data_IF_067052251786
#
_entry.id   IF_067052251786
#
_cell.length_a   1.000
_cell.length_b   1.000
_cell.length_c   1.000
_cell.angle_alpha   90.00
_cell.angle_beta   90.00
_cell.angle_gamma   90.00
#
_symmetry.space_group_name_H-M   'P 1'
#
loop_
_entity.id
_entity.type
_entity.pdbx_description
1 polymer ?
#
# COMPACT_ATOMS: atom_id res chain seq x y z
N UNK A 1 53.06 -24.17 -28.22
CA UNK A 1 52.38 -23.81 -29.61
C UNK A 1 50.80 -23.84 -29.58
N UNK A 2 50.39 -23.10 -29.95
CA UNK A 2 48.83 -23.32 -29.91
C UNK A 2 48.60 -23.31 -31.40
N UNK A 3 47.22 -23.53 -31.68
CA UNK A 3 46.38 -23.67 -33.03
C UNK A 3 45.16 -24.64 -32.69
N UNK A 4 44.21 -24.04 -32.68
CA UNK A 4 43.25 -24.01 -33.94
C UNK A 4 42.03 -23.76 -33.61
N UNK A 5 41.66 -22.77 -34.66
CA UNK A 5 39.86 -22.38 -35.31
C UNK A 5 39.00 -22.30 -34.03
N UNK A 6 38.63 -20.66 -34.45
CA UNK A 6 38.17 -20.48 -36.17
C UNK A 6 36.99 -20.22 -36.00
N UNK A 7 35.81 -18.95 -36.43
CA UNK A 7 34.76 -18.82 -35.96
C UNK A 7 34.35 -17.81 -35.57
N UNK A 8 34.33 -16.68 -36.37
CA UNK A 8 33.04 -15.26 -37.01
C UNK A 8 31.61 -15.10 -36.43
N UNK A 9 31.38 -15.03 -35.02
CA UNK A 9 30.17 -14.85 -34.87
C UNK A 9 29.94 -13.55 -35.30
N UNK A 10 29.43 -12.75 -36.53
CA UNK A 10 28.89 -11.20 -36.48
C UNK A 10 27.60 -10.92 -34.93
N UNK A 11 28.26 -9.96 -34.21
CA UNK A 11 27.27 -9.44 -33.79
C UNK A 11 26.30 -8.44 -34.50
N UNK A 12 25.53 -8.89 -35.15
CA UNK A 12 24.49 -8.17 -36.13
C UNK A 12 23.65 -7.18 -35.08
N UNK A 13 23.40 -6.22 -35.44
CA UNK A 13 22.19 -5.56 -35.22
C UNK A 13 22.23 -5.12 -33.46
N UNK A 14 22.90 -4.89 -32.47
CA UNK A 14 22.72 -3.44 -31.79
C UNK A 14 22.67 -2.42 -31.99
N UNK A 15 21.65 -1.94 -32.45
CA UNK A 15 21.42 -0.39 -32.70
C UNK A 15 21.72 0.47 -31.32
N UNK A 16 22.96 1.02 -31.52
CA UNK A 16 23.20 2.37 -30.51
C UNK A 16 21.62 2.69 -30.45
N UNK A 17 20.72 2.78 -29.22
CA UNK A 17 19.69 3.61 -29.02
C UNK A 17 19.72 4.82 -28.39
N UNK A 18 21.08 5.27 -28.50
CA UNK A 18 21.65 6.84 -27.76
C UNK A 18 20.76 8.08 -28.49
N UNK A 19 20.73 7.60 -29.08
CA UNK A 19 19.48 8.68 -30.06
C UNK A 19 18.08 8.78 -29.36
N UNK A 20 17.44 7.81 -28.45
CA UNK A 20 16.55 7.81 -27.84
C UNK A 20 16.30 8.59 -26.57
N UNK A 21 17.61 8.95 -26.01
CA UNK A 21 17.96 9.53 -24.55
C UNK A 21 17.53 10.90 -24.97
N UNK A 22 18.09 11.55 -26.26
CA UNK A 22 17.39 12.87 -26.97
C UNK A 22 16.33 13.50 -26.76
N UNK A 23 15.47 12.35 -26.89
CA UNK A 23 13.93 12.33 -27.63
C UNK A 23 13.15 12.57 -26.09
N UNK A 24 13.88 12.32 -25.22
CA UNK A 24 13.52 12.01 -23.70
C UNK A 24 13.73 13.22 -22.41
N UNK A 25 14.59 13.79 -22.98
CA UNK A 25 14.69 15.29 -22.37
C UNK A 25 13.69 16.55 -23.01
N UNK A 26 12.64 16.12 -23.75
CA UNK A 26 11.34 16.78 -23.75
C UNK A 26 10.47 16.23 -22.88
N UNK A 27 10.15 15.64 -21.81
CA UNK A 27 9.68 15.86 -20.42
C UNK A 27 9.78 17.15 -20.06
N UNK A 28 8.85 18.34 -19.91
CA UNK A 28 8.75 19.17 -19.42
C UNK A 28 9.70 19.63 -18.26
N UNK A 29 10.80 20.05 -18.57
CA UNK A 29 11.27 20.70 -17.54
C UNK A 29 10.70 22.03 -16.66
N UNK A 30 9.81 22.70 -17.28
CA UNK A 30 8.77 23.23 -17.24
C UNK A 30 7.32 23.10 -16.11
N UNK A 31 7.81 21.49 -15.92
CA UNK A 31 6.77 20.84 -14.56
C UNK A 31 7.73 20.85 -13.33
N UNK A 32 8.72 20.94 -13.13
CA UNK A 32 9.16 21.28 -11.74
C UNK A 32 10.32 22.67 -11.97
N UNK A 33 9.24 23.78 -12.29
CA UNK A 33 9.62 24.89 -11.75
C UNK A 33 9.77 24.77 -9.84
N UNK A 34 10.85 25.08 -9.53
CA UNK A 34 10.89 25.78 -8.22
C UNK A 34 10.30 26.78 -8.25
N UNK A 35 9.12 26.94 -7.50
CA UNK A 35 8.27 28.29 -7.53
C UNK A 35 8.94 28.99 -6.58
N UNK A 36 9.77 30.03 -7.31
CA UNK A 36 10.70 31.09 -6.69
C UNK A 36 10.13 31.96 -5.78
N UNK A 37 9.14 30.92 -4.94
CA UNK A 37 7.73 32.24 -4.10
C UNK A 37 9.07 32.82 -2.91
N UNK A 38 8.42 33.99 -2.93
CA UNK A 38 9.08 34.93 -1.94
C UNK A 38 9.18 33.90 -0.21
N UNK A 39 10.06 33.85 0.58
CA UNK A 39 9.74 33.70 2.18
C UNK A 39 8.24 33.81 2.47
N UNK A 40 7.35 34.93 2.06
CA UNK A 40 6.13 35.21 2.16
C UNK A 40 5.30 34.67 1.86
N UNK A 41 5.46 34.23 0.67
CA UNK A 41 4.38 33.48 -0.16
C UNK A 41 4.35 31.78 0.26
N UNK A 42 5.92 31.39 0.38
CA UNK A 42 5.83 29.90 0.93
C UNK A 42 5.36 29.91 2.00
N UNK A 43 5.28 30.95 3.20
CA UNK A 43 4.88 30.68 4.53
C UNK A 43 2.91 30.68 4.52
N UNK A 44 2.80 31.57 3.60
CA UNK A 44 1.01 31.74 3.01
C UNK A 44 0.83 30.18 2.64
N UNK A 45 1.13 29.99 1.71
CA UNK A 45 1.30 28.48 0.92
C UNK A 45 0.98 26.98 1.98
N UNK A 46 2.03 26.99 2.69
CA UNK A 46 2.32 26.31 4.06
C UNK A 46 0.92 26.75 5.18
N UNK A 47 0.37 27.86 5.26
CA UNK A 47 -0.26 28.17 5.91
C UNK A 47 -1.87 27.60 5.47
N UNK A 48 -2.03 28.12 4.57
CA UNK A 48 -3.10 27.26 3.58
C UNK A 48 -3.17 25.69 3.56
N UNK A 49 -2.53 25.22 2.92
CA UNK A 49 -1.93 23.51 3.14
C UNK A 49 -2.52 23.12 4.34
N UNK A 50 -1.80 23.57 5.60
CA UNK A 50 -2.23 23.35 6.74
C UNK A 50 -3.88 23.72 7.21
N UNK A 51 -4.28 24.62 6.72
CA UNK A 51 -6.09 24.61 7.15
C UNK A 51 -6.63 23.99 6.13
N UNK A 52 -6.65 23.34 5.00
CA UNK A 52 -6.73 22.71 3.93
C UNK A 52 -6.79 21.46 4.70
N UNK A 53 -5.71 20.72 5.28
CA UNK A 53 -5.43 19.55 6.04
C UNK A 53 -6.64 19.55 7.32
N UNK A 54 -6.53 20.83 8.02
CA UNK A 54 -7.35 21.12 9.55
C UNK A 54 -9.17 20.80 8.50
N UNK A 55 -9.12 21.51 7.84
CA UNK A 55 -10.41 21.02 6.99
C UNK A 55 -10.95 19.80 7.27
N UNK A 56 -10.08 18.99 6.36
CA UNK A 56 -10.29 17.69 5.99
C UNK A 56 -10.30 16.80 7.13
N UNK A 57 -9.26 17.16 8.02
CA UNK A 57 -9.38 16.45 9.30
C UNK A 57 -10.81 16.32 10.49
N UNK A 58 -11.24 17.55 9.69
CA UNK A 58 -12.36 18.36 10.91
C UNK A 58 -13.28 17.24 10.36
N UNK A 59 -13.41 16.59 9.12
CA UNK A 59 -14.83 16.09 8.04
C UNK A 59 -14.67 14.50 8.62
N UNK A 60 -13.75 13.97 9.07
CA UNK A 60 -13.48 12.58 9.48
C UNK A 60 -14.05 12.35 10.38
N UNK A 61 -14.96 11.46 10.44
CA UNK A 61 -16.01 10.67 11.55
C UNK A 61 -15.53 9.66 12.46
N UNK A 62 -15.73 9.66 13.95
CA UNK A 62 -15.25 8.41 14.54
C UNK A 62 -15.59 7.15 13.77
N UNK A 63 -16.54 6.93 12.84
CA UNK A 63 -17.14 5.87 11.95
C UNK A 63 -15.52 4.94 10.57
N UNK A 64 -15.23 6.60 10.29
CA UNK A 64 -14.54 6.41 9.50
C UNK A 64 -13.07 5.80 10.10
N UNK A 65 -12.90 6.62 11.19
CA UNK A 65 -11.29 6.03 11.88
C UNK A 65 -11.29 4.69 12.34
N UNK A 66 -12.46 4.01 12.98
CA UNK A 66 -12.51 2.40 13.21
C UNK A 66 -12.94 2.10 12.16
N UNK A 67 -13.31 2.27 11.02
CA UNK A 67 -12.84 1.49 9.73
C UNK A 67 -11.84 1.17 9.04
N UNK A 68 -11.12 2.65 9.17
CA UNK A 68 -9.41 2.07 9.01
C UNK A 68 -8.81 1.29 10.07
N UNK A 69 -9.20 1.61 11.06
CA UNK A 69 -8.13 0.48 12.18
C UNK A 69 -8.73 -0.95 12.14
N UNK A 70 -9.84 -1.46 11.73
CA UNK A 70 -10.68 -2.81 11.42
C UNK A 70 -9.59 -3.09 9.96
N UNK A 71 -9.60 -2.13 8.99
CA UNK A 71 -8.30 -2.53 7.34
C UNK A 71 -7.12 -2.66 8.04
N UNK A 72 -6.79 -2.24 9.01
CA UNK A 72 -5.40 -2.37 9.60
C UNK A 72 -4.61 -3.37 10.83
N UNK A 73 -5.80 -3.84 11.53
CA UNK A 73 -6.32 -4.99 11.95
C UNK A 73 -6.44 -6.25 10.81
N UNK A 74 -6.73 -6.17 10.14
CA UNK A 74 -7.25 -7.40 8.81
C UNK A 74 -5.88 -7.46 7.99
N UNK A 75 -5.06 -6.35 7.84
CA UNK A 75 -3.36 -6.91 6.92
C UNK A 75 -2.42 -7.30 8.25
N UNK A 76 -2.96 -6.99 9.32
CA UNK A 76 -2.02 -7.08 10.23
C UNK A 76 -2.08 -9.16 11.24
N UNK A 77 -3.36 -9.16 10.30
CA UNK A 77 -3.97 -11.07 10.75
C UNK A 77 -3.53 -11.34 9.78
N UNK A 78 -3.25 -10.97 8.39
CA UNK A 78 -2.24 -11.57 7.18
C UNK A 78 -1.07 -11.93 7.54
N UNK A 79 -0.93 -10.75 7.76
CA UNK A 79 0.95 -10.82 7.85
C UNK A 79 0.99 -11.55 9.33
N UNK A 80 0.59 -11.94 10.20
CA UNK A 80 0.61 -12.92 11.20
C UNK A 80 -0.04 -14.29 11.03
N UNK A 81 -0.48 -14.63 10.37
CA UNK A 81 -0.83 -15.96 9.68
C UNK A 81 0.21 -16.05 8.69
N UNK A 82 1.36 -15.42 8.10
CA UNK A 82 2.43 -15.60 7.37
C UNK A 82 1.82 -15.87 5.96
N UNK A 83 0.99 -14.98 5.88
CA UNK A 83 0.37 -14.62 3.93
C UNK A 83 1.05 -13.35 3.26
N UNK A 84 1.11 -13.95 2.46
CA UNK A 84 1.47 -14.84 1.50
C UNK A 84 2.39 -15.60 2.21
N UNK A 85 2.27 -17.12 1.75
CA UNK A 85 3.25 -18.24 1.88
C UNK A 85 4.63 -18.13 1.02
N UNK A 86 5.50 -18.04 1.47
CA UNK A 86 6.96 -17.63 1.28
C UNK A 86 7.51 -16.20 2.03
N UNK A 87 6.61 -15.12 1.88
CA UNK A 87 7.04 -14.17 2.00
C UNK A 87 7.09 -13.24 3.58
N UNK A 88 5.80 -13.93 4.13
CA UNK A 88 5.53 -13.90 5.54
C UNK A 88 5.66 -14.86 6.59
N UNK A 89 6.17 -15.63 6.39
CA UNK A 89 6.60 -16.99 7.45
C UNK A 89 7.08 -16.29 8.63
N UNK A 90 8.15 -15.92 8.16
CA UNK A 90 8.80 -15.26 9.58
C UNK A 90 7.88 -14.23 10.61
N UNK A 91 7.10 -13.94 10.09
CA UNK A 91 6.11 -12.74 11.11
C UNK A 91 4.75 -13.87 11.69
N UNK A 92 4.67 -15.10 11.64
CA UNK A 92 3.96 -16.00 12.07
C UNK A 92 3.34 -16.30 13.33
N UNK A 93 2.25 -15.72 13.72
CA UNK A 93 2.30 -15.70 15.30
C UNK A 93 0.48 -15.91 15.46
N UNK A 94 0.54 -16.82 16.31
CA UNK A 94 -1.32 -17.22 16.33
C UNK A 94 -2.03 -16.64 17.24
N UNK A 95 -0.88 -16.45 17.99
CA UNK A 95 -1.55 -15.33 19.39
C UNK A 95 -1.93 -14.05 18.60
N UNK A 96 -1.02 -13.13 18.35
CA UNK A 96 -1.10 -11.90 17.18
C UNK A 96 -2.03 -11.92 15.92
N UNK A 97 -2.16 -13.46 15.55
CA UNK A 97 -2.79 -13.11 14.56
C UNK A 97 -4.15 -13.27 14.67
N UNK A 98 -4.68 -14.10 16.28
CA UNK A 98 -6.36 -14.48 16.88
C UNK A 98 -6.69 -12.69 17.54
N UNK A 99 -5.58 -12.04 18.11
CA UNK A 99 -5.71 -10.88 18.91
C UNK A 99 -6.21 -9.88 17.62
N UNK A 100 -6.09 -9.83 16.43
CA UNK A 100 -6.27 -8.90 15.85
C UNK A 100 -7.51 -8.85 15.04
N UNK A 101 -8.00 -10.61 14.64
CA UNK A 101 -9.43 -10.72 14.65
C UNK A 101 -10.19 -10.75 15.64
N UNK A 102 -9.97 -11.01 16.91
CA UNK A 102 -11.12 -11.04 17.88
C UNK A 102 -11.19 -9.28 18.01
N UNK A 103 -10.42 -8.51 17.89
CA UNK A 103 -10.28 -6.64 17.79
C UNK A 103 -11.59 -6.55 16.56
N UNK A 104 -11.19 -6.62 15.27
CA UNK A 104 -11.75 -6.73 14.25
C UNK A 104 -13.28 -6.93 14.43
N UNK A 105 -13.76 -8.30 15.00
CA UNK A 105 -15.01 -8.76 15.36
C UNK A 105 -15.87 -7.77 16.54
N UNK A 106 -14.98 -7.58 17.67
CA UNK A 106 -15.45 -6.39 18.59
C UNK A 106 -15.56 -4.78 17.59
N UNK A 107 -14.69 -4.71 17.25
CA UNK A 107 -15.23 -3.14 16.50
C UNK A 107 -16.46 -3.26 15.49
N UNK A 108 -16.54 -4.30 14.81
CA UNK A 108 -17.63 -5.03 13.74
C UNK A 108 -18.74 -4.75 14.39
N UNK A 109 -19.26 -5.04 15.76
CA UNK A 109 -20.35 -5.41 16.88
C UNK A 109 -20.56 -3.96 16.60
N UNK A 110 -19.40 -2.89 17.59
CA UNK A 110 -19.84 -1.50 17.70
C UNK A 110 -20.35 -0.63 16.51
N UNK A 111 -19.68 -0.85 14.99
CA UNK A 111 -20.39 -0.11 14.11
C UNK A 111 -21.56 -0.95 13.61
N UNK A 112 -22.08 -2.09 14.20
CA UNK A 112 -23.61 -2.37 13.14
C UNK A 112 -24.44 -1.43 12.98
N UNK A 113 -24.85 -0.49 13.57
CA UNK A 113 -25.74 0.73 13.76
C UNK A 113 -25.26 1.60 13.33
N UNK A 114 -24.35 1.90 12.23
CA UNK A 114 -23.54 3.18 12.53
C UNK A 114 -23.10 2.85 10.84
N UNK A 115 -23.21 1.73 10.49
CA UNK A 115 -23.07 1.33 8.98
C UNK A 115 -23.97 1.27 7.91
N UNK A 116 -24.24 1.21 6.34
CA UNK A 116 -25.16 0.75 5.89
C UNK A 116 -24.96 -0.68 5.97
N UNK A 117 -26.10 -1.49 5.42
CA UNK A 117 -26.21 -2.35 5.06
C UNK A 117 -25.09 -3.04 4.20
N UNK A 118 -24.93 -2.49 3.56
CA UNK A 118 -24.06 -3.11 2.09
C UNK A 118 -22.39 -2.90 2.85
N UNK A 119 -21.96 -1.72 3.79
CA UNK A 119 -20.91 -1.86 4.17
C UNK A 119 -20.68 -2.79 5.32
N UNK A 120 -21.84 -3.62 6.13
CA UNK A 120 -21.57 -4.20 7.23
C UNK A 120 -21.22 -5.74 6.74
N UNK A 121 -22.23 -5.92 5.35
CA UNK A 121 -21.90 -7.04 4.86
C UNK A 121 -20.45 -7.45 4.24
N UNK A 122 -19.73 -6.27 3.85
CA UNK A 122 -18.78 -6.15 3.45
C UNK A 122 -17.84 -6.36 4.25
N UNK A 123 -17.64 -5.81 5.79
CA UNK A 123 -16.88 -5.81 6.94
C UNK A 123 -17.59 -7.30 7.35
N UNK A 124 -18.21 -7.82 7.25
CA UNK A 124 -18.68 -9.16 7.69
C UNK A 124 -17.77 -10.78 6.98
N UNK A 125 -18.03 -10.42 5.73
CA UNK A 125 -17.11 -11.11 4.94
C UNK A 125 -16.15 -11.15 4.67
N UNK A 126 -15.18 -10.03 5.29
CA UNK A 126 -13.67 -9.44 5.52
C UNK A 126 -13.60 -10.58 6.99
N UNK A 127 -14.17 -10.40 7.62
CA UNK A 127 -13.76 -10.80 8.89
C UNK A 127 -14.12 -12.64 8.83
N UNK A 128 -15.34 -13.23 8.01
CA UNK A 128 -15.19 -14.53 7.46
C UNK A 128 -14.24 -15.31 6.74
N UNK A 129 -13.58 -14.18 6.08
CA UNK A 129 -12.62 -14.83 5.40
C UNK A 129 -11.51 -14.69 6.13
N UNK A 130 -10.95 -13.61 7.28
CA UNK A 130 -9.95 -13.74 8.10
C UNK A 130 -9.81 -14.88 9.07
N UNK A 131 -11.21 -15.25 9.47
CA UNK A 131 -11.61 -16.46 10.51
C UNK A 131 -11.55 -18.14 9.55
N UNK A 132 -11.68 -18.27 8.40
CA UNK A 132 -11.61 -19.06 7.64
C UNK A 132 -10.09 -19.35 7.81
N UNK A 133 -9.26 -17.79 6.98
CA UNK A 133 -7.66 -18.36 7.12
C UNK A 133 -6.98 -18.74 8.24
N UNK A 134 -7.44 -17.86 9.23
CA UNK A 134 -7.45 -18.24 10.71
C UNK A 134 -7.00 -19.70 11.14
N UNK A 135 -8.45 -20.74 10.71
CA UNK A 135 -8.19 -22.06 11.10
C UNK A 135 -7.63 -23.04 10.04
N UNK A 136 -7.24 -22.45 8.93
CA UNK A 136 -6.29 -23.24 7.88
C UNK A 136 -5.42 -23.47 8.19
N UNK A 137 -4.84 -22.00 8.93
CA UNK A 137 -3.35 -22.23 9.18
C UNK A 137 -2.61 -22.73 10.31
N UNK A 138 -3.67 -22.24 11.47
CA UNK A 138 -3.58 -22.76 12.65
C UNK A 138 -4.15 -23.60 13.47
N UNK A 139 -5.14 -24.52 12.81
CA UNK A 139 -6.33 -25.27 13.55
C UNK A 139 -6.14 -27.26 13.13
N UNK A 140 -4.83 -26.88 12.66
CA UNK A 140 -4.36 -28.25 12.80
C UNK A 140 -4.02 -28.46 13.92
#
# INVERSE_FOLDING_TARGET
MAAKKGGNGEYKDIKDNTGSWDKAKKYDDATLKDKDLSPEEKKKEEEELVKQLQEELDKLTTKDIIIQLMMSLSSLAYKKMGLPVGTNDKFKDKIQAKLAIDGFDALLKVLTDEVSAQERETLQSSLTNLQMNFVKIFGA
#
